data_IF_698040852595
#
_entry.id   IF_698040852595
#
_cell.length_a   1.000
_cell.length_b   1.000
_cell.length_c   1.000
_cell.angle_alpha   90.00
_cell.angle_beta   90.00
_cell.angle_gamma   90.00
#
_symmetry.space_group_name_H-M   'P 1'
#
loop_
_entity.id
_entity.type
_entity.pdbx_description
1 polymer ?
#
# COMPACT_ATOMS: atom_id res chain seq x y z
N UNK A 1 4.41 23.93 -10.47
CA UNK A 1 4.70 23.54 -9.46
C UNK A 1 4.73 21.72 -9.31
N UNK A 2 5.54 21.20 -9.05
CA UNK A 2 5.51 19.58 -8.71
C UNK A 2 4.62 19.60 -7.45
N UNK A 3 3.79 18.43 -7.55
CA UNK A 3 3.62 18.06 -6.10
C UNK A 3 4.57 16.59 -5.93
N UNK A 4 4.99 17.02 -4.58
CA UNK A 4 6.07 15.61 -4.27
C UNK A 4 5.21 14.57 -3.34
N UNK A 5 5.39 13.27 -3.85
CA UNK A 5 4.21 11.80 -3.35
C UNK A 5 5.57 11.06 -3.23
N UNK A 6 4.76 10.04 -2.11
CA UNK A 6 5.61 9.06 -2.14
C UNK A 6 4.67 7.80 -2.42
N UNK A 7 4.94 6.54 -3.11
CA UNK A 7 4.39 5.44 -3.55
C UNK A 7 5.16 4.40 -2.81
N UNK A 8 4.50 2.92 -2.55
CA UNK A 8 4.68 2.13 -1.40
C UNK A 8 3.81 0.49 -2.05
N UNK A 9 4.77 -0.27 -2.19
CA UNK A 9 3.74 -1.52 -1.93
C UNK A 9 4.03 -2.14 -0.62
N UNK A 10 3.17 -2.68 -0.05
CA UNK A 10 2.98 -3.46 1.41
C UNK A 10 2.95 -5.36 1.30
N UNK A 11 4.02 -5.76 1.94
CA UNK A 11 3.98 -7.43 2.11
C UNK A 11 4.29 -7.71 2.84
N UNK A 12 3.65 -8.68 3.63
CA UNK A 12 4.33 -9.34 5.07
C UNK A 12 4.69 -8.06 6.38
N UNK A 13 3.89 -7.13 6.16
CA UNK A 13 4.37 -6.07 7.25
C UNK A 13 5.29 -4.96 6.75
N UNK A 14 6.28 -5.06 6.22
CA UNK A 14 7.21 -4.05 5.11
C UNK A 14 6.44 -3.56 4.48
N UNK A 15 6.80 -1.63 3.97
CA UNK A 15 6.43 -1.22 2.90
C UNK A 15 7.52 -0.88 2.06
N UNK A 16 7.88 -1.14 1.35
CA UNK A 16 9.08 -0.44 0.11
C UNK A 16 8.52 0.50 -0.64
N UNK A 17 8.99 1.53 0.11
CA UNK A 17 8.59 2.97 -0.42
C UNK A 17 9.27 3.72 -1.37
N UNK A 18 8.92 4.28 -2.47
CA UNK A 18 9.72 5.02 -3.73
C UNK A 18 9.17 6.43 -3.71
N UNK A 19 10.36 7.31 -4.13
CA UNK A 19 9.90 8.68 -3.71
C UNK A 19 9.66 9.33 -5.54
N UNK A 20 8.07 9.84 -5.69
CA UNK A 20 8.21 10.72 -6.53
C UNK A 20 8.10 12.59 -6.12
N UNK A 21 8.80 12.88 -7.37
CA UNK A 21 8.63 14.70 -7.44
C UNK A 21 8.10 15.51 -7.93
N UNK A 22 6.71 14.73 -9.19
CA UNK A 22 6.47 15.87 -9.65
C UNK A 22 4.93 14.73 -10.52
N UNK A 23 4.01 15.84 -10.05
CA UNK A 23 2.48 15.20 -10.26
C UNK A 23 1.86 14.19 -9.76
N UNK A 24 2.03 14.02 -8.41
CA UNK A 24 1.89 13.05 -7.21
C UNK A 24 0.15 13.45 -6.87
N UNK A 25 -0.70 13.97 -7.71
CA UNK A 25 -2.02 14.23 -7.26
C UNK A 25 -2.65 12.37 -7.72
N UNK A 26 -4.06 12.27 -6.70
CA UNK A 26 -4.89 11.76 -7.54
C UNK A 26 -4.69 11.05 -8.44
N UNK A 27 -5.29 12.52 -9.66
CA UNK A 27 -5.04 12.29 -10.98
C UNK A 27 -3.85 12.12 -12.01
N UNK A 28 -2.91 12.36 -11.42
CA UNK A 28 -1.64 12.26 -12.04
C UNK A 28 -1.03 11.03 -11.85
N UNK A 29 -0.33 10.71 -10.44
CA UNK A 29 0.35 9.32 -9.55
C UNK A 29 -0.65 8.53 -9.06
N UNK A 30 -2.12 8.49 -8.91
CA UNK A 30 -2.42 7.91 -8.80
C UNK A 30 -3.53 7.39 -9.66
N UNK A 31 -3.75 7.63 -10.83
CA UNK A 31 -4.59 7.36 -12.03
C UNK A 31 -2.90 6.16 -12.92
N UNK A 32 -1.91 6.62 -12.60
CA UNK A 32 -0.52 5.97 -12.98
C UNK A 32 -0.32 4.54 -12.29
N UNK A 33 -0.60 5.13 -10.93
CA UNK A 33 -0.22 3.35 -10.33
C UNK A 33 -1.92 2.32 -10.01
N UNK A 34 -2.87 2.74 -10.42
CA UNK A 34 -4.04 2.09 -10.50
C UNK A 34 -4.24 1.36 -12.21
N UNK A 35 -3.57 2.69 -13.19
CA UNK A 35 -3.41 1.75 -14.76
C UNK A 35 -2.07 0.38 -14.31
N UNK A 36 -1.62 0.42 -13.69
CA UNK A 36 -0.54 -0.49 -13.41
C UNK A 36 -1.66 -1.90 -12.86
N UNK A 37 -2.21 -1.56 -11.85
CA UNK A 37 -2.82 -2.64 -11.67
C UNK A 37 -3.92 -3.48 -12.45
N UNK A 38 -3.70 -4.35 -13.10
CA UNK A 38 -4.66 -5.41 -13.95
C UNK A 38 -6.20 -5.76 -13.20
N UNK A 39 -7.27 -5.02 -13.72
CA UNK A 39 -8.39 -5.34 -13.62
C UNK A 39 -9.20 -6.85 -13.98
N UNK A 40 -8.52 -7.85 -14.63
CA UNK A 40 -9.02 -8.43 -14.69
C UNK A 40 -8.43 -9.74 -13.54
N UNK A 41 -9.41 -10.81 -12.99
CA UNK A 41 -9.12 -11.47 -11.35
C UNK A 41 -7.77 -12.66 -11.91
N UNK A 42 -7.56 -13.27 -13.25
CA UNK A 42 -6.73 -13.91 -13.16
C UNK A 42 -5.26 -13.04 -13.61
N UNK A 43 -5.63 -11.93 -14.08
CA UNK A 43 -4.17 -11.49 -14.76
C UNK A 43 -3.86 -10.71 -13.54
N UNK A 44 -4.85 -9.75 -12.25
CA UNK A 44 -3.97 -9.50 -11.36
C UNK A 44 -3.12 -10.59 -10.10
N UNK A 45 -4.34 -11.68 -10.22
CA UNK A 45 -3.56 -12.65 -9.04
C UNK A 45 -2.03 -13.36 -9.49
N UNK A 46 -2.00 -13.00 -11.12
CA UNK A 46 -0.61 -13.60 -11.43
C UNK A 46 0.19 -11.91 -11.63
N UNK A 47 -0.08 -11.38 -11.45
CA UNK A 47 0.84 -9.39 -11.47
C UNK A 47 1.25 -9.32 -9.83
N UNK A 48 0.04 -10.03 -9.13
CA UNK A 48 0.51 -10.15 -7.63
C UNK A 48 1.13 -10.87 -7.09
N UNK A 49 1.20 -12.23 -7.84
CA UNK A 49 2.07 -13.37 -7.06
C UNK A 49 3.59 -12.59 -7.65
N UNK A 50 3.68 -12.06 -9.09
CA UNK A 50 5.10 -11.86 -9.73
C UNK A 50 5.39 -11.00 -8.78
N UNK A 51 4.39 -9.54 -8.06
CA UNK A 51 5.12 -8.44 -7.14
C UNK A 51 5.46 -9.19 -5.64
N UNK A 52 4.36 -10.17 -5.52
CA UNK A 52 4.68 -10.55 -3.87
C UNK A 52 5.92 -11.75 -4.23
N UNK A 53 6.69 -12.07 -4.57
CA UNK A 53 7.73 -13.13 -4.84
C UNK A 53 9.23 -11.66 -5.48
N UNK A 54 8.43 -10.72 -5.61
CA UNK A 54 10.14 -9.67 -5.48
C UNK A 54 10.34 -9.04 -4.63
N UNK A 55 9.11 -8.79 -3.88
CA UNK A 55 9.12 -8.23 -2.44
C UNK A 55 9.51 -9.15 -1.39
N UNK A 56 9.48 -10.08 -1.10
CA UNK A 56 9.66 -11.44 -0.61
C UNK A 56 11.27 -11.12 -0.83
N UNK A 57 12.01 -11.16 -2.16
CA UNK A 57 13.12 -11.56 -2.16
C UNK A 57 14.41 -9.79 -1.44
N UNK A 58 12.97 -8.99 -1.53
CA UNK A 58 13.88 -7.18 -1.20
C UNK A 58 13.59 -7.48 0.86
N UNK A 59 15.01 -6.87 0.96
CA UNK A 59 15.45 -7.02 2.73
C UNK A 59 15.25 -5.28 2.79
N UNK A 60 15.28 -4.36 1.97
CA UNK A 60 15.29 -3.06 2.19
C UNK A 60 13.49 -2.25 3.15
N UNK A 61 12.46 -3.63 3.37
CA UNK A 61 11.86 -3.15 3.55
C UNK A 61 11.32 -2.22 4.46
N UNK A 62 10.91 -1.22 4.91
CA UNK A 62 10.51 -0.27 6.39
C UNK A 62 9.67 -0.60 7.17
N UNK A 63 9.58 -0.22 8.02
CA UNK A 63 8.29 -0.87 9.24
C UNK A 63 7.07 0.49 9.41
N UNK A 64 7.92 1.48 9.01
CA UNK A 64 7.27 2.32 9.37
C UNK A 64 6.34 3.22 7.93
N UNK A 65 5.04 3.40 8.10
CA UNK A 65 4.11 3.39 7.12
C UNK A 65 4.83 5.11 6.12
N UNK A 66 4.71 5.01 5.05
CA UNK A 66 4.95 6.46 4.39
C UNK A 66 4.23 7.64 4.71
N UNK A 67 3.13 7.44 4.77
CA UNK A 67 2.31 8.40 5.86
C UNK A 67 2.58 9.37 6.85
N UNK A 68 3.43 8.30 7.56
CA UNK A 68 4.51 9.00 9.02
C UNK A 68 5.64 10.04 8.28
N UNK A 69 6.47 9.85 7.22
CA UNK A 69 7.50 10.10 6.79
C UNK A 69 6.74 11.85 6.18
N UNK A 70 5.76 12.18 5.48
CA UNK A 70 5.34 13.04 5.68
C UNK A 70 5.66 14.29 6.17
N UNK A 71 5.90 14.29 7.07
CA UNK A 71 6.32 15.32 8.11
C UNK A 71 8.01 15.81 7.77
N UNK A 72 7.95 16.88 7.50
CA UNK A 72 9.54 17.39 7.35
C UNK A 72 10.27 17.53 5.88
N UNK A 73 9.29 16.58 5.27
CA UNK A 73 9.92 16.58 3.40
C UNK A 73 9.05 17.35 2.15
N UNK A 74 8.24 18.18 2.52
CA UNK A 74 7.34 18.86 1.69
C UNK A 74 6.54 17.00 0.87
N UNK A 75 6.42 16.24 1.61
CA UNK A 75 4.88 15.66 1.18
C UNK A 75 3.93 15.71 0.70
N UNK A 76 2.84 15.56 -0.49
CA UNK A 76 1.60 15.85 -0.43
C UNK A 76 0.99 14.86 0.16
N UNK A 77 1.82 13.87 -1.10
CA UNK A 77 0.19 12.64 -1.30
C UNK A 77 1.46 11.51 -0.90
N UNK A 78 0.46 10.61 -0.25
CA UNK A 78 1.23 9.13 -0.03
C UNK A 78 0.32 8.27 -0.42
N UNK A 79 0.75 6.86 -1.19
CA UNK A 79 0.11 6.37 -1.87
C UNK A 79 0.51 4.69 -1.35
N UNK A 80 -0.33 3.45 -0.89
CA UNK A 80 0.13 2.32 -0.30
C UNK A 80 -0.51 1.36 -1.11
N UNK A 81 -0.11 0.45 -2.13
CA UNK A 81 -0.87 -0.47 -2.68
C UNK A 81 -0.47 -1.68 -1.25
N UNK A 82 -1.43 -1.90 -0.46
CA UNK A 82 -1.47 -3.06 0.40
C UNK A 82 -1.87 -4.38 0.52
N UNK A 83 -1.44 -5.83 -0.20
CA UNK A 83 -1.28 -6.92 -0.92
C UNK A 83 -1.94 -7.59 0.98
N UNK A 84 -1.70 -7.32 1.89
CA UNK A 84 -2.49 -7.88 2.91
C UNK A 84 -3.61 -7.60 3.16
N UNK A 85 -4.10 -6.71 2.88
CA UNK A 85 -5.29 -6.35 2.96
C UNK A 85 -6.33 -6.33 1.67
N UNK A 86 -5.19 -6.31 0.74
CA UNK A 86 -6.03 -6.58 -0.61
C UNK A 86 -6.73 -4.99 -1.18
N UNK A 87 -5.90 -3.91 -0.37
CA UNK A 87 -6.77 -1.83 -0.44
C UNK A 87 -5.41 -1.30 -1.29
N UNK A 88 -5.87 -0.23 -1.51
CA UNK A 88 -4.96 1.00 -1.87
C UNK A 88 -5.56 1.92 -1.15
N UNK A 89 -4.24 2.33 -0.43
CA UNK A 89 -4.61 3.69 0.26
C UNK A 89 -3.95 4.48 -0.12
N UNK A 90 -4.68 6.09 0.18
CA UNK A 90 -4.00 7.05 -0.03
C UNK A 90 -4.46 8.38 1.26
N UNK A 91 -3.01 8.77 0.98
CA UNK A 91 -2.90 9.36 2.47
C UNK A 91 -3.23 9.20 4.12
N UNK A 92 -2.93 7.49 4.13
CA UNK A 92 -3.32 7.12 4.97
C UNK A 92 -4.88 7.22 5.78
N UNK A 93 -5.11 7.61 4.75
CA UNK A 93 -7.05 7.69 5.24
C UNK A 93 -7.53 7.33 4.24
N UNK A 94 -7.85 6.86 3.21
CA UNK A 94 -8.49 6.76 2.23
C UNK A 94 -8.41 5.08 1.28
N UNK A 95 -9.16 4.20 1.95
CA UNK A 95 -8.71 2.90 1.77
C UNK A 95 -10.21 2.07 0.53
N UNK A 96 -9.57 2.09 -0.53
CA UNK A 96 -10.09 1.36 -1.69
C UNK A 96 -9.45 -0.06 -1.90
N UNK A 97 -10.67 -0.78 -2.07
CA UNK A 97 -10.42 -2.21 -2.52
C UNK A 97 -9.76 -2.40 -3.85
N UNK A 98 -8.69 -2.77 -4.06
CA UNK A 98 -7.84 -3.17 -5.42
C UNK A 98 -8.96 -3.59 -6.84
N UNK A 99 -9.74 -4.53 -6.10
CA UNK A 99 -10.88 -4.92 -7.03
C UNK A 99 -12.22 -3.88 -7.70
N UNK A 100 -11.88 -3.08 -6.62
CA UNK A 100 -13.20 -1.78 -6.83
C UNK A 100 -12.46 -0.36 -7.35
N UNK A 101 -11.21 0.11 -7.90
CA UNK A 101 -10.38 0.64 -8.33
C UNK A 101 -10.84 1.46 -9.47
N UNK A 102 -10.98 3.03 -9.43
CA UNK A 102 -11.27 3.78 -10.21
C UNK A 102 -10.31 3.50 -12.00
N UNK A 103 -11.19 3.03 -12.88
CA UNK A 103 -10.63 2.95 -13.83
C UNK A 103 -10.14 3.87 -14.71
N UNK A 104 -9.25 4.46 -15.52
CA UNK A 104 -8.10 5.23 -16.30
C UNK A 104 -9.14 6.49 -16.49
N UNK A 105 -9.00 8.00 -16.05
CA UNK A 105 -9.58 8.42 -16.35
C UNK A 105 -11.12 9.14 -15.55
N UNK A 106 -11.34 8.65 -14.37
CA UNK A 106 -12.50 8.47 -13.31
C UNK A 106 -12.36 9.48 -12.32
N UNK A 107 -13.04 9.93 -11.90
CA UNK A 107 -13.08 10.76 -11.02
C UNK A 107 -12.90 10.37 -9.26
N UNK A 108 -11.38 11.17 -9.12
CA UNK A 108 -11.40 10.39 -7.71
C UNK A 108 -12.55 11.13 -6.54
N UNK A 109 -13.08 12.09 -7.00
CA UNK A 109 -13.67 13.01 -5.71
C UNK A 109 -14.70 12.01 -4.88
N UNK A 110 -15.48 11.16 -5.28
CA UNK A 110 -16.61 10.15 -4.52
C UNK A 110 -15.20 8.68 -3.97
N UNK A 111 -14.73 9.13 -3.91
CA UNK A 111 -13.45 7.96 -2.90
C UNK A 111 -13.06 8.64 -1.78
N UNK A 112 -13.16 9.81 -1.50
CA UNK A 112 -12.71 10.44 -0.75
C UNK A 112 -13.85 10.53 0.44
N UNK A 113 -15.27 10.35 -0.24
CA UNK A 113 -16.11 10.05 0.98
C UNK A 113 -16.07 8.47 1.57
N UNK A 114 -15.61 8.76 2.86
CA UNK A 114 -15.90 7.46 3.73
C UNK A 114 -17.19 6.30 3.95
N UNK A 115 -18.38 7.07 3.12
CA UNK A 115 -19.58 6.49 2.94
C UNK A 115 -19.18 5.72 1.82
N UNK A 116 -18.39 5.79 0.91
CA UNK A 116 -18.97 5.18 -0.56
C UNK A 116 -18.51 3.52 -0.65
N UNK A 117 -19.16 2.63 -1.70
CA UNK A 117 -19.10 1.23 -1.78
C UNK A 117 -17.65 0.37 -1.85
N UNK A 118 -16.71 1.39 -2.16
CA UNK A 118 -15.52 0.93 -2.33
C UNK A 118 -14.90 1.11 -1.44
N UNK A 119 -14.93 2.03 -0.21
CA UNK A 119 -14.00 2.64 1.00
C UNK A 119 -13.97 1.80 1.89
N UNK A 120 -13.05 0.66 2.15
CA UNK A 120 -12.94 0.06 3.71
C UNK A 120 -12.12 0.84 4.81
N UNK A 121 -13.14 0.29 5.66
CA UNK A 121 -12.87 0.92 6.84
C UNK A 121 -12.04 0.25 7.70
N UNK A 122 -10.18 0.39 7.08
CA UNK A 122 -9.15 -0.05 8.17
C UNK A 122 -8.74 0.46 9.25
N UNK A 123 -9.62 1.25 9.96
CA UNK A 123 -9.49 2.16 11.06
C UNK A 123 -8.71 1.09 12.32
N UNK A 124 -8.63 -0.19 12.43
CA UNK A 124 -7.59 -0.88 12.86
C UNK A 124 -6.47 -0.92 12.61
N UNK A 125 -5.03 -0.22 13.13
CA UNK A 125 -3.83 -0.99 12.94
C UNK A 125 -3.54 -2.65 12.75
N UNK A 126 -2.66 -2.76 12.21
CA UNK A 126 -2.69 -5.05 11.84
C UNK A 126 -2.41 -4.79 13.25
N UNK A 127 -3.53 -6.09 14.43
CA UNK A 127 -3.06 -6.78 14.94
C UNK A 127 -2.58 -7.80 14.33
N UNK A 128 -1.38 -8.37 14.15
CA UNK A 128 -0.11 -8.99 13.61
C UNK A 128 -1.43 -10.56 13.70
N UNK A 129 -1.90 -11.04 12.29
CA UNK A 129 -2.07 -12.41 12.69
C UNK A 129 -1.70 -13.07 13.24
N UNK A 130 -2.52 -14.07 14.14
CA UNK A 130 -1.77 -14.77 15.15
C UNK A 130 -0.71 -15.74 14.32
N UNK A 131 -1.07 -16.10 13.57
CA UNK A 131 0.40 -17.27 12.05
C UNK A 131 1.72 -16.50 12.16
N UNK A 132 1.18 -14.81 11.82
CA UNK A 132 2.59 -14.04 11.85
C UNK A 132 3.04 -13.68 13.40
N UNK A 133 2.44 -13.80 14.23
CA UNK A 133 2.79 -13.55 15.65
C UNK A 133 3.74 -14.94 15.90
N UNK A 134 3.15 -16.26 15.51
CA UNK A 134 3.55 -17.58 15.76
C UNK A 134 5.16 -17.85 14.95
N UNK A 135 5.42 -17.30 13.60
CA UNK A 135 6.13 -16.92 12.62
C UNK A 135 7.50 -16.17 13.53
N UNK A 136 6.70 -15.22 13.73
CA UNK A 136 7.96 -14.25 14.45
C UNK A 136 8.58 -14.76 16.02
N UNK A 137 7.44 -15.17 16.63
CA UNK A 137 8.21 -16.17 17.68
C UNK A 137 8.71 -17.50 17.55
N UNK A 138 8.47 -17.99 16.32
CA UNK A 138 9.68 -19.41 15.87
C UNK A 138 10.42 -18.76 15.45
N UNK A 139 10.95 -17.60 14.88
CA UNK A 139 12.14 -17.56 14.39
C UNK A 139 13.07 -16.36 15.55
N UNK A 140 12.31 -16.45 16.51
CA UNK A 140 13.52 -15.73 18.04
C UNK A 140 13.54 -17.01 19.06
N UNK A 141 12.61 -17.52 19.00
CA UNK A 141 12.68 -18.88 20.01
C UNK A 141 14.28 -19.45 19.62
N UNK A 142 15.55 -19.48 19.44
CA UNK A 142 16.40 -19.96 19.07
C UNK A 142 17.87 -19.53 19.78
N UNK A 143 17.62 -18.18 20.79
CA UNK A 143 19.05 -17.92 21.45
C UNK A 143 18.36 -17.39 22.87
N UNK A 144 18.18 -18.65 23.62
CA UNK A 144 18.35 -18.80 25.47
C UNK A 144 18.92 -19.71 25.86
N UNK A 145 19.81 -20.48 25.67
CA UNK A 145 21.02 -21.58 26.01
C UNK A 145 22.25 -20.88 25.89
N UNK A 146 22.49 -21.02 27.31
CA UNK A 146 24.29 -20.74 26.92
C UNK A 146 25.02 -19.23 28.35
#
# INVERSE_FOLDING_TARGET
MGTNGLWSYRWRRPYYTTYNHWDSYPEGLGNELVAKIPSDPDEFARWADALKRELDARDDGELESPHHRRNGIGIEWTYVIDFDRNAFTIDGRVNIRLDKLPRQGEDWSPFFDRNHPASLDLCNPIEPSAEHIALYDASHCGDETG
#
